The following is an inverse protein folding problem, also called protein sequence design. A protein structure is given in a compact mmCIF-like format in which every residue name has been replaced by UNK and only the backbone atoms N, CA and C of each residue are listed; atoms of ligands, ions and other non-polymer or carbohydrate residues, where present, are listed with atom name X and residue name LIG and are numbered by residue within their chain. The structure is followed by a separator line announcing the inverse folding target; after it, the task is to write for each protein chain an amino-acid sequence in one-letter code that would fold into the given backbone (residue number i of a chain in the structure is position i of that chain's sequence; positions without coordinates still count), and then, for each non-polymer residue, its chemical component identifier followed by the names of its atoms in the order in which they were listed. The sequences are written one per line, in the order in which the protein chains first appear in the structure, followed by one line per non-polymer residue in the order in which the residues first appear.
data_IF_248711352101
#
_entry.id   IF_248711352101
#
_cell.length_a   1.000
_cell.length_b   1.000
_cell.length_c   1.000
_cell.angle_alpha   90.00
_cell.angle_beta   90.00
_cell.angle_gamma   90.00
#
_symmetry.space_group_name_H-M   'P 1'
#
loop_
_entity.id
_entity.type
_entity.pdbx_description
1 polymer ?
#
# COMPACT_ATOMS: atom_id res chain seq x y z
N UNK A 1 -15.14 10.75 1.53
CA UNK A 1 -15.33 9.35 2.53
C UNK A 1 -14.49 9.95 3.32
N UNK A 2 -15.19 9.92 4.87
CA UNK A 2 -14.50 10.32 6.19
C UNK A 2 -14.22 8.65 6.80
N UNK A 3 -12.54 8.36 6.89
CA UNK A 3 -12.35 7.49 7.98
C UNK A 3 -11.74 7.85 9.32
N UNK A 4 -12.27 7.28 9.99
CA UNK A 4 -11.75 7.59 11.93
C UNK A 4 -11.31 6.67 12.10
N UNK A 5 -9.95 6.54 12.90
CA UNK A 5 -9.34 5.63 13.76
C UNK A 5 -8.70 6.46 14.95
N UNK A 6 -8.62 5.45 15.84
CA UNK A 6 -7.88 5.59 17.45
C UNK A 6 -6.19 5.77 16.33
N UNK A 7 -5.82 6.60 17.18
CA UNK A 7 -4.25 7.08 16.79
C UNK A 7 -3.68 5.80 16.72
N UNK A 8 -3.58 5.26 14.99
CA UNK A 8 -2.62 4.33 14.69
C UNK A 8 -1.61 5.22 13.86
N UNK A 9 -0.17 4.90 14.03
CA UNK A 9 0.93 5.42 12.87
C UNK A 9 0.83 5.82 11.00
N UNK A 10 0.16 5.14 11.45
CA UNK A 10 -0.65 4.73 9.62
C UNK A 10 -1.43 5.63 8.90
N UNK A 11 -2.45 6.33 9.74
CA UNK A 11 -3.47 7.32 9.20
C UNK A 11 -2.42 8.75 8.33
N UNK A 12 -1.38 9.25 9.16
CA UNK A 12 -0.61 10.30 8.45
C UNK A 12 0.09 9.96 7.71
N UNK A 13 0.63 8.29 7.31
CA UNK A 13 1.39 8.20 6.31
C UNK A 13 0.38 8.25 4.96
N UNK A 14 -0.84 7.50 5.11
CA UNK A 14 -2.00 7.47 4.05
C UNK A 14 -2.03 8.98 3.55
N UNK A 15 -1.73 9.71 4.20
CA UNK A 15 -2.17 11.42 3.98
C UNK A 15 -0.88 11.77 2.90
N UNK A 16 0.35 11.57 3.62
CA UNK A 16 1.43 11.95 3.10
C UNK A 16 1.73 11.07 1.70
N UNK A 17 1.83 9.83 1.73
CA UNK A 17 1.07 8.80 0.24
C UNK A 17 0.66 9.42 -0.47
N UNK A 18 -0.99 9.82 0.06
CA UNK A 18 -1.23 10.10 -1.13
C UNK A 18 -1.37 11.32 -1.86
N UNK A 19 -0.41 12.12 -1.44
CA UNK A 19 0.12 13.40 -1.88
C UNK A 19 1.58 12.89 -2.80
N UNK A 20 2.19 12.39 -1.75
CA UNK A 20 3.25 11.65 -3.03
C UNK A 20 3.30 10.68 -4.51
N UNK A 21 2.13 10.30 -4.05
CA UNK A 21 2.08 9.47 -5.28
C UNK A 21 1.45 10.28 -6.73
N UNK A 22 0.55 11.13 -5.70
CA UNK A 22 -0.19 12.22 -7.06
C UNK A 22 0.50 12.72 -7.76
N UNK A 23 1.97 13.73 -6.85
CA UNK A 23 2.97 14.00 -7.18
C UNK A 23 3.93 13.69 -8.56
N UNK A 24 4.09 12.42 -8.55
CA UNK A 24 5.54 11.59 -9.01
C UNK A 24 4.56 10.50 -9.98
N UNK A 25 3.52 10.17 -9.79
CA UNK A 25 2.85 9.08 -10.82
C UNK A 25 1.71 9.44 -11.44
N UNK A 26 1.18 8.56 -12.41
CA UNK A 26 -0.35 9.12 -12.56
C UNK A 26 -1.08 8.12 -12.16
N UNK A 27 -1.31 7.09 -10.85
CA UNK A 27 -1.54 5.87 -10.86
C UNK A 27 -3.07 6.76 -10.37
N UNK A 28 -4.12 6.28 -10.30
CA UNK A 28 -5.56 6.82 -9.86
C UNK A 28 -5.31 6.81 -8.25
N UNK A 29 -5.27 8.14 -7.36
CA UNK A 29 -5.75 7.84 -6.12
C UNK A 29 -6.79 8.91 -5.49
N UNK A 30 -7.04 8.68 -4.79
CA UNK A 30 -8.16 9.64 -4.41
C UNK A 30 -7.35 10.94 -3.88
N UNK A 31 -8.07 11.83 -4.26
CA UNK A 31 -7.62 13.16 -3.74
C UNK A 31 -7.67 13.76 -2.32
N UNK A 32 -6.55 13.88 -1.69
CA UNK A 32 -6.77 14.26 -0.65
C UNK A 32 -7.15 15.65 -0.24
N UNK A 33 -8.09 16.15 0.04
CA UNK A 33 -8.57 17.72 0.76
C UNK A 33 -8.08 17.94 1.86
N UNK A 34 -8.23 17.54 2.99
CA UNK A 34 -7.23 17.76 4.48
C UNK A 34 -6.97 16.56 5.15
N UNK A 35 -6.56 16.95 6.43
CA UNK A 35 -6.44 15.56 7.28
C UNK A 35 -5.73 16.24 8.55
N UNK A 36 -6.20 15.94 9.62
CA UNK A 36 -6.35 16.47 11.06
C UNK A 36 -6.08 15.78 12.24
N UNK A 37 -5.78 16.01 12.74
CA UNK A 37 -5.87 15.27 14.75
C UNK A 37 -6.35 15.69 15.48
N UNK A 38 -7.66 15.19 15.79
CA UNK A 38 -8.80 15.62 16.93
C UNK A 38 -8.45 14.62 17.97
N UNK A 39 -8.00 15.19 19.34
CA UNK A 39 -8.90 13.87 20.02
C UNK A 39 -8.13 12.70 20.50
N UNK A 40 -6.93 12.53 19.86
CA UNK A 40 -5.65 11.64 19.46
C UNK A 40 -6.49 10.55 18.37
N UNK A 41 -7.47 10.98 17.57
CA UNK A 41 -7.66 10.60 16.50
C UNK A 41 -7.63 11.36 15.20
N UNK A 42 -6.77 10.46 14.30
CA UNK A 42 -6.66 11.26 12.82
C UNK A 42 -7.93 11.11 12.11
N UNK A 43 -7.95 11.99 11.12
CA UNK A 43 -9.13 11.78 10.05
C UNK A 43 -8.56 12.35 9.10
N UNK A 44 -8.71 11.80 7.56
CA UNK A 44 -8.82 12.08 6.70
C UNK A 44 -10.10 12.48 6.22
N UNK A 45 -9.37 13.64 4.72
CA UNK A 45 -10.76 13.83 4.50
C UNK A 45 -10.56 13.35 2.61
N UNK A 46 -11.06 12.75 1.87
CA UNK A 46 -10.56 12.53 0.94
C UNK A 46 -12.01 12.16 -0.19
N UNK A 47 -11.51 12.57 -1.65
CA UNK A 47 -12.34 12.33 -2.61
C UNK A 47 -13.21 10.73 -2.31
N UNK A 48 -14.14 10.96 -2.63
CA UNK A 48 -15.26 9.75 -2.75
C UNK A 48 -15.03 9.02 -4.02
N UNK A 49 -14.75 8.17 -4.33
CA UNK A 49 -14.68 7.78 -5.64
C UNK A 49 -16.24 6.69 -5.84
N UNK A 50 -16.72 7.22 -6.58
CA UNK A 50 -17.79 6.25 -6.99
C UNK A 50 -17.41 5.38 -8.15
N UNK A 51 -17.84 3.78 -7.51
CA UNK A 51 -17.66 2.66 -8.56
C UNK A 51 -18.14 1.39 -7.66
N UNK A 52 -17.22 0.56 -7.66
CA UNK A 52 -17.23 -0.79 -7.09
C UNK A 52 -15.80 -1.25 -7.41
N UNK A 53 -15.85 -2.00 -6.23
CA UNK A 53 -14.46 -3.16 -5.48
C UNK A 53 -14.13 -3.81 -6.78
N UNK A 54 -13.22 -4.12 -7.26
CA UNK A 54 -12.77 -5.40 -8.39
C UNK A 54 -13.04 -6.30 -7.55
N UNK A 55 -13.13 -6.77 -6.09
CA UNK A 55 -13.86 -8.40 -5.65
C UNK A 55 -14.83 -8.57 -6.32
N UNK A 56 -15.88 -7.37 -6.71
CA UNK A 56 -17.20 -7.83 -7.07
C UNK A 56 -17.08 -8.16 -8.63
N UNK A 57 -16.63 -8.31 -9.21
CA UNK A 57 -16.64 -8.00 -10.61
C UNK A 57 -16.58 -10.12 -10.76
N UNK A 58 -16.78 -10.06 -11.95
CA UNK A 58 -16.43 -11.75 -12.12
C UNK A 58 -15.04 -12.07 -12.82
N UNK A 59 -14.65 -13.01 -12.63
CA UNK A 59 -13.02 -13.27 -13.02
C UNK A 59 -12.50 -12.73 -14.50
N UNK A 60 -13.52 -12.82 -15.68
CA UNK A 60 -13.51 -12.36 -16.62
C UNK A 60 -13.14 -11.23 -16.61
N UNK A 61 -13.71 -10.36 -16.08
CA UNK A 61 -13.91 -8.96 -15.84
C UNK A 61 -12.61 -8.73 -14.65
N UNK A 62 -12.08 -9.44 -13.53
CA UNK A 62 -11.12 -9.26 -13.18
C UNK A 62 -9.59 -9.33 -14.18
N UNK A 63 -10.01 -10.31 -14.87
CA UNK A 63 -8.61 -10.35 -16.42
C UNK A 63 -8.65 -8.87 -17.33
N UNK A 64 -9.43 -8.20 -17.06
CA UNK A 64 -9.46 -6.90 -17.83
C UNK A 64 -8.99 -5.81 -17.00
N UNK A 65 -9.25 -5.58 -15.53
CA UNK A 65 -8.58 -5.30 -14.92
C UNK A 65 -7.45 -5.15 -14.62
N UNK A 66 -6.80 -6.27 -14.39
CA UNK A 66 -5.70 -6.81 -14.36
C UNK A 66 -4.35 -6.54 -15.14
N UNK A 67 -5.08 -5.74 -16.49
CA UNK A 67 -3.90 -5.31 -17.08
C UNK A 67 -3.94 -3.72 -17.24
N UNK A 68 -4.87 -3.27 -16.63
CA UNK A 68 -4.62 -1.70 -16.32
C UNK A 68 -3.48 -1.61 -14.96
N UNK A 69 -4.18 -2.84 -14.06
CA UNK A 69 -3.56 -2.62 -12.36
C UNK A 69 -2.27 -3.11 -12.73
N UNK A 70 -1.72 -3.90 -13.70
CA UNK A 70 0.07 -4.35 -13.61
C UNK A 70 0.55 -3.04 -14.28
N UNK A 71 -0.11 -2.27 -15.13
CA UNK A 71 0.26 -1.02 -15.48
C UNK A 71 0.68 0.11 -14.38
N UNK A 72 -0.41 -0.39 -13.43
CA UNK A 72 -0.04 0.93 -12.37
C UNK A 72 0.96 0.51 -11.60
N UNK A 73 1.01 -0.80 -11.25
CA UNK A 73 2.29 -1.22 -10.52
C UNK A 73 3.15 -1.32 -11.27
N UNK A 74 3.75 -1.33 -12.31
CA UNK A 74 5.02 -1.07 -13.23
C UNK A 74 5.44 0.42 -12.91
N UNK A 75 4.76 1.43 -12.96
CA UNK A 75 4.69 2.89 -12.30
C UNK A 75 5.27 2.85 -10.96
N UNK A 76 4.50 2.07 -9.99
CA UNK A 76 4.59 2.27 -9.01
C UNK A 76 5.79 1.77 -8.22
N UNK A 77 6.29 0.18 -9.09
CA UNK A 77 7.66 -0.01 -8.62
C UNK A 77 8.75 0.35 -9.41
N UNK A 78 8.49 1.28 -10.64
CA UNK A 78 9.33 2.28 -10.85
C UNK A 78 10.22 3.16 -10.36
N UNK A 79 9.37 3.75 -9.27
CA UNK A 79 9.91 4.81 -8.33
C UNK A 79 10.22 4.25 -7.18
N UNK A 80 12.16 4.44 -7.62
CA UNK A 80 13.12 3.99 -6.37
C UNK A 80 13.88 4.83 -5.65
N UNK A 81 14.53 3.87 -4.59
CA UNK A 81 15.06 4.77 -3.37
C UNK A 81 15.98 3.88 -3.01
N UNK A 82 16.72 4.61 -2.46
CA UNK A 82 18.03 4.24 -1.83
C UNK A 82 17.60 3.29 0.02
N UNK A 83 16.65 3.86 0.17
CA UNK A 83 16.64 3.45 1.64
C UNK A 83 15.07 3.25 2.06
N UNK A 84 14.70 1.96 2.71
CA UNK A 84 13.21 1.54 2.89
C UNK A 84 12.59 3.09 3.84
N UNK A 85 11.49 3.09 4.09
CA UNK A 85 10.24 3.82 4.89
C UNK A 85 9.94 5.15 4.07
N UNK A 86 9.00 5.40 4.10
CA UNK A 86 7.93 6.13 3.12
C UNK A 86 8.02 8.03 3.43
N UNK A 87 7.42 8.55 2.90
CA UNK A 87 7.21 10.38 3.21
C UNK A 87 6.99 10.86 4.30
N UNK A 88 6.56 9.52 5.27
CA UNK A 88 6.51 10.04 6.63
C UNK A 88 7.74 9.97 7.63
N UNK A 89 8.89 9.65 6.89
CA UNK A 89 10.13 10.06 7.73
C UNK A 89 10.36 8.55 8.39
N UNK A 90 9.19 7.37 9.35
CA UNK A 90 9.08 6.59 9.89
C UNK A 90 9.46 5.23 9.21
N UNK A 91 9.78 4.30 9.54
CA UNK A 91 9.43 2.82 8.64
C UNK A 91 7.98 2.32 9.65
N UNK A 92 6.90 2.04 8.53
CA UNK A 92 5.58 0.79 8.87
C UNK A 92 6.12 0.15 7.56
N UNK A 93 6.02 -1.06 8.69
CA UNK A 93 5.76 -2.23 7.92
C UNK A 93 4.28 -3.00 7.33
N UNK A 94 4.26 -4.00 6.32
CA UNK A 94 2.91 -4.47 6.22
C UNK A 94 2.27 -5.11 7.35
N UNK A 95 0.81 -4.48 7.52
CA UNK A 95 0.21 -5.33 8.50
C UNK A 95 0.29 -6.82 8.67
N UNK A 96 0.43 -7.15 7.89
CA UNK A 96 1.08 -9.30 8.26
C UNK A 96 2.35 -9.41 8.92
N UNK A 97 3.39 -8.33 8.56
CA UNK A 97 4.59 -7.55 9.33
C UNK A 97 4.17 -7.42 10.91
N UNK A 98 3.38 -6.66 11.32
CA UNK A 98 2.91 -6.37 12.64
C UNK A 98 2.25 -6.73 13.38
N UNK A 99 1.42 -7.44 13.04
CA UNK A 99 0.94 -8.65 13.15
C UNK A 99 1.65 -9.77 14.56
N UNK A 100 2.76 -10.17 13.71
CA UNK A 100 3.39 -10.75 14.56
C UNK A 100 4.67 -10.54 14.88
N UNK A 101 4.70 -9.22 15.02
CA UNK A 101 5.98 -8.44 16.18
C UNK A 101 5.19 -7.57 17.11
N UNK A 102 6.16 -7.82 18.31
CA UNK A 102 5.65 -6.73 19.58
C UNK A 102 6.81 -5.14 19.08
N UNK A 103 7.64 -5.15 17.97
CA UNK A 103 8.62 -3.87 18.20
C UNK A 103 7.82 -2.80 17.63
N UNK A 104 7.78 -1.68 18.55
CA UNK A 104 7.19 0.00 17.93
C UNK A 104 8.01 0.41 16.96
N UNK A 105 9.23 0.51 16.72
CA UNK A 105 9.90 1.05 16.06
C UNK A 105 11.08 -0.15 14.95
N UNK A 106 11.19 0.14 13.79
CA UNK A 106 11.84 -0.51 12.78
C UNK A 106 12.97 0.79 12.57
N UNK A 107 14.26 0.38 12.24
CA UNK A 107 15.19 0.77 11.66
C UNK A 107 15.70 1.15 10.18
N UNK A 108 15.58 2.14 9.91
CA UNK A 108 15.76 2.32 8.46
C UNK A 108 16.99 2.56 7.73
N UNK A 109 16.82 0.92 6.46
CA UNK A 109 17.84 0.28 5.87
C UNK A 109 17.94 1.46 4.75
N UNK A 110 19.18 0.93 4.62
CA UNK A 110 20.04 1.78 3.10
C UNK A 110 20.41 0.32 2.34
N UNK A 111 20.42 0.95 0.91
CA UNK A 111 21.45 0.13 0.19
C UNK A 111 21.67 1.21 -1.26
N UNK A 112 23.43 0.58 -1.36
CA UNK A 112 24.25 1.51 -1.83
C UNK A 112 23.54 1.24 -3.43
N UNK A 113 22.49 0.12 -3.97
CA UNK A 113 22.18 0.54 -5.86
C UNK A 113 20.63 0.60 -5.83
N UNK A 114 20.41 1.64 -4.88
CA UNK A 114 18.50 1.93 -5.23
C UNK A 114 17.49 0.98 -4.96
N UNK A 115 17.51 -0.10 -4.71
CA UNK A 115 17.15 -1.48 -4.89
C UNK A 115 15.39 -1.18 -4.62
N UNK A 116 15.51 -0.42 -3.51
CA UNK A 116 13.82 -0.54 -2.90
C UNK A 116 13.10 0.43 -3.85
N UNK A 117 12.37 -0.42 -4.05
CA UNK A 117 10.89 0.19 -5.25
C UNK A 117 9.44 0.69 -3.99
N UNK A 118 8.63 1.75 -5.04
CA UNK A 118 7.44 2.09 -3.94
C UNK A 118 6.52 0.71 -3.71
N UNK A 119 6.04 0.30 -2.49
CA UNK A 119 5.25 -0.44 -2.75
C UNK A 119 4.20 -0.33 -1.76
N UNK A 120 2.86 -0.75 -2.08
CA UNK A 120 1.28 -0.55 -1.86
C UNK A 120 1.35 -1.61 -0.81
N UNK A 121 1.55 -2.77 -0.33
CA UNK A 121 1.97 -3.51 0.58
C UNK A 121 0.23 -4.08 1.31
N UNK A 122 -0.60 -3.78 0.77
CA UNK A 122 -1.62 -3.78 1.16
C UNK A 122 -2.74 -3.71 -0.23
N UNK A 123 -2.27 -4.12 -1.57
CA UNK A 123 -2.68 -4.47 -2.45
C UNK A 123 -4.17 -5.58 -2.72
N UNK A 124 -5.00 -5.41 -2.12
CA UNK A 124 -5.80 -6.60 -2.71
C UNK A 124 -7.40 -5.90 -3.45
N UNK A 125 -7.65 -6.58 -3.82
CA UNK A 125 -9.08 -7.18 -4.39
C UNK A 125 -10.00 -5.71 -4.35
N UNK A 126 -10.13 -5.92 -2.86
CA UNK A 126 -10.98 -4.51 -2.30
C UNK A 126 -10.52 -3.04 -2.63
N UNK A 127 -8.84 -2.98 -2.35
CA UNK A 127 -8.63 -1.41 -2.91
C UNK A 127 -8.19 -1.27 -4.08
N UNK A 128 -8.94 -1.57 -4.77
CA UNK A 128 -9.00 -1.33 -6.43
C UNK A 128 -10.37 -1.08 -6.48
N UNK A 129 -10.78 0.32 -6.87
CA UNK A 129 -11.90 1.12 -7.26
C UNK A 129 -12.03 0.93 -8.70
N UNK A 130 -13.08 0.47 -9.40
CA UNK A 130 -13.73 0.11 -10.86
C UNK A 130 -14.71 1.08 -11.47
N UNK A 131 -14.98 1.28 -12.19
CA UNK A 131 -16.10 1.37 -13.22
C UNK A 131 -16.69 0.40 -13.78
N UNK A 132 -17.52 0.04 -12.96
CA UNK A 132 -18.80 -1.57 -13.24
C UNK A 132 -19.02 -1.12 -14.90
N UNK A 133 -18.94 -0.12 -16.05
CA UNK A 133 -19.81 -0.26 -17.27
C UNK A 133 -18.39 -0.46 -17.94
N UNK A 134 -17.42 0.19 -17.58
CA UNK A 134 -16.20 0.31 -18.45
C UNK A 134 -14.72 -0.64 -18.12
N UNK A 135 -14.83 -0.86 -16.63
CA UNK A 135 -13.80 -1.69 -15.78
C UNK A 135 -12.91 -1.10 -16.20
N UNK A 136 -12.91 0.33 -16.02
CA UNK A 136 -11.55 1.44 -15.72
C UNK A 136 -11.30 1.31 -14.62
N UNK A 137 -9.88 1.40 -13.90
CA UNK A 137 -9.49 1.65 -12.75
C UNK A 137 -9.59 3.11 -12.19
N UNK A 138 -10.84 3.69 -11.04
CA UNK A 138 -10.98 4.67 -10.69
C UNK A 138 -10.34 5.22 -9.63
N UNK A 139 -9.78 4.35 -9.02
CA UNK A 139 -8.66 4.50 -7.54
C UNK A 139 -8.22 3.50 -7.00
N UNK A 140 -6.82 3.67 -6.50
CA UNK A 140 -6.23 2.73 -5.90
C UNK A 140 -6.22 3.12 -4.03
N UNK A 141 -6.61 2.70 -3.50
CA UNK A 141 -7.07 2.56 -1.75
C UNK A 141 -6.27 1.90 -1.19
N UNK A 142 -6.31 2.78 0.48
CA UNK A 142 -6.07 2.04 1.11
C UNK A 142 -4.16 2.06 1.24
N UNK A 143 -3.51 3.51 1.22
CA UNK A 143 -2.12 3.56 0.95
C UNK A 143 -1.65 3.55 2.41
N UNK A 144 -1.88 2.65 3.82
CA UNK A 144 -1.47 3.53 4.58
C UNK A 144 -0.35 2.81 5.42
N UNK A 145 0.14 1.81 4.05
CA UNK A 145 1.05 0.75 4.22
C UNK A 145 2.13 1.22 3.39
N UNK A 146 2.28 2.13 2.44
CA UNK A 146 2.99 2.06 1.10
C UNK A 146 4.16 3.00 1.59
N UNK A 147 5.48 2.33 1.61
CA UNK A 147 6.44 2.80 1.37
C UNK A 147 7.83 2.29 0.31
N UNK A 148 9.05 2.83 0.69
CA UNK A 148 9.90 2.04 -0.33
C UNK A 148 10.46 0.34 0.53
N UNK A 149 10.55 -0.42 -0.24
CA UNK A 149 10.73 -1.70 0.28
C UNK A 149 11.36 -2.79 -0.42
N UNK A 150 12.03 -3.56 -0.99
CA UNK A 150 11.91 -4.82 -2.07
C UNK A 150 11.21 -5.09 -2.42
N UNK A 151 10.74 -5.18 -4.04
CA UNK A 151 9.22 -5.01 -4.72
C UNK A 151 8.91 -6.22 -4.09
N UNK A 152 9.42 -7.55 -3.42
CA UNK A 152 9.08 -8.67 -2.81
C UNK A 152 7.80 -8.78 -1.80
N UNK A 153 7.74 -7.48 -1.17
CA UNK A 153 7.00 -7.13 -0.07
C UNK A 153 5.63 -7.18 -0.60
N UNK A 154 5.41 -6.38 -1.91
CA UNK A 154 4.02 -6.14 -2.81
C UNK A 154 3.86 -7.40 -3.36
N UNK A 155 3.66 -8.28 -2.48
CA UNK A 155 2.95 -9.67 -3.08
C UNK A 155 1.80 -9.57 -3.51
N UNK A 156 1.57 -9.94 -4.88
CA UNK A 156 0.41 -10.16 -5.79
C UNK A 156 -0.82 -10.25 -4.94
N UNK A 157 -1.46 -10.11 -3.94
CA UNK A 157 -2.62 -10.65 -3.29
C UNK A 157 -3.82 -9.97 -4.03
N UNK A 158 -4.01 -8.91 -4.92
CA UNK A 158 -5.00 -8.89 -5.97
C UNK A 158 -5.04 -9.61 -6.98
N UNK A 159 -4.25 -10.49 -6.91
CA UNK A 159 -4.75 -11.84 -7.88
C UNK A 159 -5.69 -12.83 -7.23
N UNK A 160 -6.16 -12.87 -6.06
CA UNK A 160 -6.70 -14.18 -5.60
C UNK A 160 -7.91 -12.93 -4.28
N UNK A 161 -8.92 -13.32 -4.14
CA UNK A 161 -9.82 -12.78 -2.70
C UNK A 161 -9.14 -13.27 -1.59
N UNK A 162 -10.00 -12.42 -0.37
CA UNK A 162 -9.13 -12.02 0.49
C UNK A 162 -8.23 -11.28 1.40
N UNK A 163 -7.80 -11.05 2.22
CA UNK A 163 -6.91 -10.42 2.92
C UNK A 163 -5.60 -10.14 1.88
N UNK A 164 -4.50 -9.09 2.39
CA UNK A 164 -2.97 -9.25 1.84
C UNK A 164 -2.17 -9.69 2.75
N UNK A 165 -2.56 -11.14 2.92
CA UNK A 165 -2.07 -12.41 4.01
C UNK A 165 -2.18 -13.38 3.54
N UNK A 166 -0.92 -14.62 4.04
CA UNK A 166 -1.11 -15.61 3.39
C UNK A 166 -2.95 -16.20 4.35
N UNK A 167 -3.38 -17.01 3.70
CA UNK A 167 -4.54 -17.82 3.52
C UNK A 167 -3.65 -19.71 4.39
N UNK A 168 -4.69 -19.76 4.11
CA UNK A 168 -4.15 -21.82 4.67
C UNK A 168 -3.66 -22.32 3.67
N UNK A 169 -2.59 -22.72 3.47
CA UNK A 169 -1.83 -23.74 2.77
C UNK A 169 -1.16 -22.81 1.55
N UNK A 170 -1.41 -21.49 1.92
CA UNK A 170 -0.21 -20.73 1.02
C UNK A 170 1.06 -20.01 1.78
N UNK A 171 2.41 -19.47 1.15
CA UNK A 171 3.08 -19.37 1.45
C UNK A 171 3.02 -18.68 2.24
N UNK A 172 3.31 -18.45 3.91
CA UNK A 172 4.08 -17.31 4.37
C UNK A 172 5.43 -16.73 4.00
N UNK A 173 4.79 -15.17 3.96
CA UNK A 173 6.46 -14.24 3.34
C UNK A 173 6.63 -14.07 4.67
N UNK A 174 6.34 -13.90 5.61
CA UNK A 174 6.03 -13.10 7.22
C UNK A 174 7.59 -13.47 7.49
N UNK A 175 8.08 -14.22 7.74
CA UNK A 175 9.27 -14.78 8.26
C UNK A 175 10.56 -14.33 7.42
N UNK A 176 10.60 -14.34 6.33
CA UNK A 176 11.29 -13.41 5.38
C UNK A 176 11.28 -12.05 5.48
N UNK A 177 9.96 -10.73 5.20
CA UNK A 177 10.09 -9.85 5.64
C UNK A 177 10.72 -10.01 7.33
N UNK A 178 10.43 -10.13 8.50
CA UNK A 178 10.90 -10.34 9.66
C UNK A 178 12.82 -9.94 9.28
N UNK A 179 12.95 -11.32 8.72
CA UNK A 179 14.60 -10.85 8.74
C UNK A 179 15.02 -10.26 7.87
N UNK A 180 14.65 -9.25 6.82
CA UNK A 180 15.16 -8.00 6.25
C UNK A 180 15.17 -7.04 7.37
N UNK A 181 13.92 -6.98 7.98
CA UNK A 181 13.33 -5.75 8.88
C UNK A 181 14.29 -5.59 10.01
N UNK A 182 14.16 -7.11 10.59
CA UNK A 182 15.55 -7.35 12.06
C UNK A 182 16.91 -6.96 11.42
N UNK A 183 17.39 -6.55 10.48
CA UNK A 183 19.24 -6.83 9.95
C UNK A 183 19.17 -5.55 10.10
N UNK A 184 20.48 -5.38 10.42
CA UNK A 184 21.19 -3.84 10.80
C UNK A 184 21.89 -3.56 9.54
N UNK A 185 21.50 -1.95 9.34
CA UNK A 185 22.18 -1.06 8.34
C UNK A 185 23.34 -1.36 8.61
N UNK A 186 23.53 -1.58 7.12
CA UNK A 186 25.02 -1.41 6.71
C UNK A 186 25.54 -0.02 6.41
N UNK A 187 26.19 0.27 7.21
CA UNK A 187 26.87 1.32 7.33
C UNK A 187 27.82 1.42 6.07
#
# INVERSE_FOLDING_TARGET
MITSSSKEVYDPNEAEVLQFIRRVSNIPVPKLYAAFEIDDSYLLFMEYIDGISMSQLSDEQKEVVNVELQQHLDVLHGIKSKSIGGPSGIVIPPYRVMRRSSKDAWSRLSSETCDYVFCHNDLSQENVIVDPETLKIKAIINWEYAEFFPAYFDYPFYKRLGPSMALEGERDDVPELLQLLNSESTN
#
